data_IF_999423495508
#
_entry.id   IF_999423495508
#
_cell.length_a   1.000
_cell.length_b   1.000
_cell.length_c   1.000
_cell.angle_alpha   90.00
_cell.angle_beta   90.00
_cell.angle_gamma   90.00
#
_symmetry.space_group_name_H-M   'P 1'
#
loop_
_entity.id
_entity.type
_entity.pdbx_description
1 polymer ?
#
# COMPACT_ATOMS: atom_id res chain seq x y z
N UNK A 1 -21.17 26.59 108.14
CA UNK A 1 -21.27 25.39 107.69
C UNK A 1 -21.89 25.64 106.06
N UNK A 2 -20.60 25.30 105.46
CA UNK A 2 -20.47 25.84 104.12
C UNK A 2 -20.97 24.32 103.52
N UNK A 3 -22.21 24.37 102.75
CA UNK A 3 -22.46 23.55 101.90
C UNK A 3 -22.12 23.24 100.25
N UNK A 4 -21.24 22.75 99.32
CA UNK A 4 -20.52 22.86 98.45
C UNK A 4 -21.76 21.79 97.08
N UNK A 5 -21.34 22.73 96.09
CA UNK A 5 -22.34 22.73 94.99
C UNK A 5 -21.58 22.09 93.81
N UNK A 6 -21.67 20.73 93.87
CA UNK A 6 -21.16 20.38 92.63
C UNK A 6 -21.74 20.44 91.03
N UNK A 7 -20.98 20.81 90.10
CA UNK A 7 -21.29 21.42 88.85
C UNK A 7 -21.09 19.94 87.86
N UNK A 8 -22.40 19.53 87.59
CA UNK A 8 -22.19 18.85 86.57
C UNK A 8 -21.91 19.00 85.10
N UNK A 9 -20.48 19.06 84.69
CA UNK A 9 -20.36 19.52 83.25
C UNK A 9 -21.02 18.42 81.94
N UNK A 10 -21.64 18.91 81.23
CA UNK A 10 -21.80 17.81 80.00
C UNK A 10 -21.04 18.25 78.81
N UNK A 11 -20.22 17.51 78.76
CA UNK A 11 -19.71 16.91 77.30
C UNK A 11 -20.51 16.69 76.18
N UNK A 12 -20.55 17.90 75.14
CA UNK A 12 -20.99 18.20 74.18
C UNK A 12 -20.19 17.17 72.87
N UNK A 13 -20.17 15.75 72.42
CA UNK A 13 -19.13 15.06 71.46
C UNK A 13 -19.83 15.27 70.51
N UNK A 14 -18.93 16.66 69.44
CA UNK A 14 -19.10 16.79 68.29
C UNK A 14 -18.99 15.91 67.00
N UNK A 15 -19.28 15.06 66.53
CA UNK A 15 -19.36 13.90 65.61
C UNK A 15 -18.84 14.71 64.62
N UNK A 16 -17.42 14.74 63.96
CA UNK A 16 -17.45 15.24 62.88
C UNK A 16 -17.49 14.31 61.30
N UNK A 17 -18.36 14.65 60.42
CA UNK A 17 -18.78 13.73 59.72
C UNK A 17 -17.65 14.23 58.28
N UNK A 18 -17.02 13.17 58.27
CA UNK A 18 -15.50 13.26 57.09
C UNK A 18 -16.20 12.98 55.80
N UNK A 19 -16.62 13.74 55.12
CA UNK A 19 -17.13 13.61 53.34
C UNK A 19 -16.04 12.93 52.93
N UNK A 20 -15.60 12.11 53.23
CA UNK A 20 -15.16 11.68 51.63
C UNK A 20 -15.57 11.54 50.15
N UNK A 21 -15.19 12.57 49.38
CA UNK A 21 -15.42 12.60 48.04
C UNK A 21 -14.56 11.81 47.19
N UNK A 22 -15.05 10.42 46.83
CA UNK A 22 -14.71 9.61 45.70
C UNK A 22 -14.28 10.50 44.60
N UNK A 23 -13.01 10.39 44.15
CA UNK A 23 -12.20 11.16 42.56
C UNK A 23 -13.35 10.19 41.63
N UNK A 24 -13.86 11.01 40.64
CA UNK A 24 -14.98 10.64 39.77
C UNK A 24 -14.04 10.17 38.20
N UNK A 25 -13.48 9.09 38.37
CA UNK A 25 -12.98 8.54 37.32
C UNK A 25 -13.84 8.85 36.32
N UNK A 26 -13.35 9.74 35.68
CA UNK A 26 -13.77 10.17 34.05
C UNK A 26 -13.47 8.82 33.10
N UNK A 27 -14.23 7.87 32.72
CA UNK A 27 -14.20 7.13 32.15
C UNK A 27 -14.12 8.00 30.56
N UNK A 28 -12.94 7.63 30.41
CA UNK A 28 -12.88 8.08 28.44
C UNK A 28 -13.63 7.28 27.87
N UNK A 29 -14.71 7.25 27.26
CA UNK A 29 -15.63 7.07 26.15
C UNK A 29 -14.11 6.29 24.95
N UNK A 30 -13.13 5.33 24.97
CA UNK A 30 -12.75 4.94 23.89
C UNK A 30 -13.92 5.44 22.81
N UNK A 31 -13.66 6.26 21.86
CA UNK A 31 -14.34 6.18 20.23
C UNK A 31 -14.46 4.96 20.07
N UNK A 32 -15.36 4.58 20.08
CA UNK A 32 -15.61 2.73 19.18
C UNK A 32 -15.45 3.14 17.80
N UNK A 33 -14.29 3.45 17.40
CA UNK A 33 -14.01 3.06 16.05
C UNK A 33 -15.37 2.52 15.04
N UNK A 34 -15.68 3.29 14.40
CA UNK A 34 -16.93 3.05 13.38
C UNK A 34 -15.89 1.89 12.38
N UNK A 35 -16.91 1.00 12.51
CA UNK A 35 -16.34 -0.04 11.02
C UNK A 35 -16.25 0.46 10.01
N UNK A 36 -15.41 -0.17 9.36
CA UNK A 36 -15.90 0.59 7.76
C UNK A 36 -16.66 -0.07 7.10
N UNK A 37 -17.06 0.93 6.17
CA UNK A 37 -18.44 0.39 5.60
C UNK A 37 -18.59 -0.09 4.58
N UNK A 38 -18.31 -1.45 4.01
CA UNK A 38 -18.10 -1.78 2.77
C UNK A 38 -19.46 -2.08 2.11
N UNK A 39 -19.21 -2.22 0.30
CA UNK A 39 -20.74 -2.34 -0.44
C UNK A 39 -21.02 -3.85 0.32
N UNK A 40 -22.85 -3.43 0.20
CA UNK A 40 -23.74 -4.51 0.37
C UNK A 40 -23.38 -5.31 -0.64
N UNK A 41 -22.68 -5.72 -2.05
CA UNK A 41 -22.80 -6.33 -3.27
C UNK A 41 -21.89 -6.52 -3.80
N UNK A 42 -20.69 -6.21 -3.04
CA UNK A 42 -19.00 -6.27 -3.31
C UNK A 42 -18.95 -5.33 -4.95
N UNK A 43 -18.59 -5.69 -6.12
CA UNK A 43 -18.77 -5.31 -7.06
C UNK A 43 -19.51 -4.53 -8.08
N UNK A 44 -20.52 -5.91 -7.60
CA UNK A 44 -22.28 -5.17 -8.37
C UNK A 44 -22.50 -3.73 -8.03
N UNK A 45 -22.53 -3.42 -7.04
CA UNK A 45 -22.16 -1.88 -6.83
C UNK A 45 -21.64 -1.29 -7.18
N UNK A 46 -20.37 -1.13 -7.21
CA UNK A 46 -19.57 -0.27 -8.60
C UNK A 46 -19.80 -0.21 -9.80
N UNK A 47 -20.44 -1.16 -10.12
CA UNK A 47 -20.84 -1.27 -11.67
C UNK A 47 -21.93 -0.49 -11.92
N UNK A 48 -22.70 -0.24 -11.06
CA UNK A 48 -23.72 1.00 -11.00
C UNK A 48 -23.17 2.21 -11.86
N UNK A 49 -22.42 2.45 -11.55
CA UNK A 49 -21.91 3.44 -12.00
C UNK A 49 -20.50 3.64 -12.76
N UNK A 50 -19.81 2.91 -12.60
CA UNK A 50 -17.95 2.15 -12.94
C UNK A 50 -17.95 1.04 -13.66
N UNK A 51 -19.09 1.01 -15.49
CA UNK A 51 -19.18 0.35 -16.24
C UNK A 51 -18.13 0.40 -17.52
N UNK A 52 -17.59 1.51 -17.34
CA UNK A 52 -16.36 1.56 -18.90
C UNK A 52 -15.47 0.44 -19.06
N UNK A 53 -14.71 0.54 -20.22
CA UNK A 53 -13.87 -0.60 -20.29
C UNK A 53 -12.66 -0.65 -19.89
N UNK A 54 -12.15 0.56 -19.31
CA UNK A 54 -11.19 0.51 -18.28
C UNK A 54 -11.23 0.21 -16.77
N UNK A 55 -12.14 0.38 -16.55
CA UNK A 55 -13.00 -0.42 -14.99
C UNK A 55 -12.57 -2.03 -15.44
N UNK A 56 -13.22 -2.26 -16.35
CA UNK A 56 -14.08 -4.09 -16.35
C UNK A 56 -12.46 -4.51 -17.00
N UNK A 57 -11.79 -3.61 -17.41
CA UNK A 57 -10.30 -4.47 -17.38
C UNK A 57 -9.54 -5.29 -16.44
N UNK A 58 -10.18 -5.08 -15.42
CA UNK A 58 -9.89 -6.05 -13.97
C UNK A 58 -10.30 -7.37 -14.35
N UNK A 59 -11.20 -7.99 -14.59
CA UNK A 59 -11.68 -9.33 -14.94
C UNK A 59 -10.87 -9.96 -15.82
N UNK A 60 -9.88 -9.47 -16.33
CA UNK A 60 -8.84 -9.66 -17.54
C UNK A 60 -7.41 -10.24 -17.03
N UNK A 61 -7.54 -9.58 -15.33
CA UNK A 61 -6.36 -9.63 -14.37
C UNK A 61 -6.06 -10.91 -13.95
N UNK A 62 -4.75 -11.26 -13.32
CA UNK A 62 -4.98 -12.38 -12.15
C UNK A 62 -5.42 -11.58 -11.17
N UNK A 63 -5.51 -10.17 -10.86
CA UNK A 63 -6.55 -10.16 -9.16
C UNK A 63 -7.87 -10.06 -9.42
N UNK A 64 -8.48 -10.48 -10.60
CA UNK A 64 -9.57 -10.78 -10.74
C UNK A 64 -10.13 -12.23 -10.98
N UNK A 65 -9.40 -13.72 -10.40
CA UNK A 65 -9.63 -15.01 -10.64
C UNK A 65 -10.43 -15.55 -9.06
N UNK A 66 -11.73 -16.10 -9.92
CA UNK A 66 -12.45 -16.63 -8.70
C UNK A 66 -12.27 -17.86 -7.44
N UNK A 67 -11.38 -18.61 -8.51
CA UNK A 67 -10.76 -19.76 -7.58
C UNK A 67 -9.37 -19.90 -7.16
N UNK A 68 -9.24 -18.51 -7.24
CA UNK A 68 -7.76 -18.07 -6.29
C UNK A 68 -8.19 -17.67 -5.02
N UNK A 69 -7.95 -18.10 -3.77
CA UNK A 69 -8.50 -17.64 -2.60
C UNK A 69 -7.61 -16.37 -2.10
N UNK A 70 -6.46 -16.12 -3.00
CA UNK A 70 -5.70 -14.65 -2.23
C UNK A 70 -5.78 -13.58 -3.36
N UNK A 71 -6.63 -14.37 -4.41
CA UNK A 71 -7.15 -12.88 -5.47
C UNK A 71 -8.51 -12.01 -4.67
N UNK A 72 -8.14 -10.80 -5.20
CA UNK A 72 -8.89 -9.70 -4.65
C UNK A 72 -10.59 -9.73 -4.72
N UNK A 73 -10.68 -10.68 -5.97
CA UNK A 73 -12.32 -11.37 -6.22
C UNK A 73 -12.13 -12.44 -5.99
N UNK A 74 -11.36 -13.24 -5.32
CA UNK A 74 -11.66 -14.91 -4.57
C UNK A 74 -13.13 -14.80 -3.50
N UNK A 75 -13.34 -16.30 -3.35
CA UNK A 75 -14.11 -16.23 -2.79
C UNK A 75 -14.67 -15.49 -1.47
N UNK A 76 -15.29 -15.09 -0.88
CA UNK A 76 -15.37 -13.99 0.32
C UNK A 76 -14.26 -13.08 0.69
N UNK A 77 -13.76 -12.49 -0.36
CA UNK A 77 -12.67 -11.79 -0.64
C UNK A 77 -13.58 -10.37 -0.85
N UNK A 78 -12.91 -8.70 -0.97
CA UNK A 78 -13.34 -7.60 -0.52
C UNK A 78 -13.53 -6.59 -2.20
N UNK A 79 -13.29 -7.55 -3.23
CA UNK A 79 -13.23 -7.42 -4.90
C UNK A 79 -12.82 -6.09 -4.96
N UNK A 80 -13.15 -4.77 -5.88
CA UNK A 80 -12.77 -3.53 -5.73
C UNK A 80 -12.47 -2.84 -4.77
N UNK A 81 -13.29 -3.19 -3.46
CA UNK A 81 -12.64 -2.30 -2.24
C UNK A 81 -11.76 -3.23 -1.59
N UNK A 82 -11.03 -4.30 -1.67
CA UNK A 82 -9.44 -4.67 -1.33
C UNK A 82 -8.91 -3.69 -1.80
N UNK A 83 -8.95 -2.69 -2.98
CA UNK A 83 -7.72 -2.19 -3.10
C UNK A 83 -8.07 -0.27 -3.22
N UNK A 84 -9.79 0.06 -3.66
CA UNK A 84 -10.27 0.94 -3.38
C UNK A 84 -10.78 1.40 -1.89
N UNK A 85 -10.70 0.57 -0.92
CA UNK A 85 -11.03 0.77 0.22
C UNK A 85 -12.69 0.51 0.19
N UNK A 86 -12.99 1.24 2.28
CA UNK A 86 -14.67 0.88 1.83
C UNK A 86 -15.21 1.98 1.15
N UNK A 87 -16.21 1.13 0.48
CA UNK A 87 -16.67 2.45 -0.30
C UNK A 87 -18.41 2.42 -0.76
N UNK A 88 -18.98 1.78 0.91
CA UNK A 88 -20.38 1.87 1.40
C UNK A 88 -20.85 3.17 1.53
N UNK A 89 -20.25 4.21 2.00
CA UNK A 89 -20.82 5.88 1.67
C UNK A 89 -20.78 6.99 0.29
N UNK A 90 -19.28 5.78 -0.28
CA UNK A 90 -19.29 6.34 -1.98
C UNK A 90 -20.16 5.82 -2.67
N UNK A 91 -21.02 4.75 -2.34
CA UNK A 91 -21.60 3.99 -3.12
C UNK A 91 -23.18 4.51 -2.56
N UNK A 92 -23.29 5.27 -1.41
CA UNK A 92 -24.53 5.48 -0.70
C UNK A 92 -25.38 7.18 -1.43
N UNK A 93 -26.08 7.18 -0.75
CA UNK A 93 -27.40 8.09 -1.45
C UNK A 93 -26.50 9.28 -1.34
N UNK A 94 -26.38 10.26 -1.80
CA UNK A 94 -25.96 11.38 -1.81
C UNK A 94 -27.00 12.66 -2.09
N UNK A 95 -27.25 13.79 -1.15
CA UNK A 95 -28.06 14.84 -1.56
C UNK A 95 -27.65 15.57 -2.84
N UNK A 96 -28.65 15.59 -3.28
CA UNK A 96 -28.66 16.66 -4.80
C UNK A 96 -27.54 18.48 -4.45
N UNK A 97 -26.35 18.19 -5.27
CA UNK A 97 -25.52 19.50 -4.53
C UNK A 97 -24.11 18.96 -3.46
N UNK A 98 -24.22 17.59 -2.98
CA UNK A 98 -23.29 17.25 -2.32
C UNK A 98 -22.47 16.29 -3.23
N UNK A 99 -20.95 16.47 -3.13
CA UNK A 99 -19.98 15.34 -3.31
C UNK A 99 -19.97 14.14 -2.86
N UNK A 100 -19.50 13.00 -3.38
CA UNK A 100 -19.77 11.84 -2.97
C UNK A 100 -18.18 12.08 -2.25
N UNK A 101 -18.25 11.15 -1.01
CA UNK A 101 -17.12 10.98 -0.54
C UNK A 101 -16.10 9.95 -1.11
N UNK A 102 -14.88 10.85 -1.11
CA UNK A 102 -13.68 10.01 -1.63
C UNK A 102 -13.79 8.60 -1.16
N UNK A 103 -12.93 7.65 -2.31
CA UNK A 103 -12.23 5.98 -1.85
C UNK A 103 -10.83 6.42 -2.33
N UNK A 104 -10.16 6.00 -2.00
CA UNK A 104 -8.66 5.43 -2.31
C UNK A 104 -9.00 5.31 -4.09
N UNK A 105 -7.69 6.34 -4.57
CA UNK A 105 -7.59 6.27 -6.09
C UNK A 105 -5.89 6.41 -6.52
N UNK A 106 -5.77 5.52 -7.27
CA UNK A 106 -4.34 5.10 -7.55
C UNK A 106 -3.65 6.06 -8.91
N UNK A 107 -3.25 7.64 -8.61
CA UNK A 107 -2.90 8.05 -9.72
C UNK A 107 -1.77 9.02 -9.27
N UNK A 108 -1.17 10.13 -9.51
CA UNK A 108 -0.32 11.24 -9.09
C UNK A 108 -1.04 12.49 -8.80
N UNK A 109 -2.35 12.61 -9.54
CA UNK A 109 -3.23 13.56 -8.96
C UNK A 109 -4.50 13.05 -8.04
N UNK A 110 -4.05 12.34 -7.12
CA UNK A 110 -5.36 11.76 -6.61
C UNK A 110 -5.27 12.80 -4.94
N UNK A 111 -6.06 12.72 -4.04
CA UNK A 111 -6.08 13.10 -2.57
C UNK A 111 -5.44 11.92 -1.55
N UNK A 112 -5.27 10.95 -2.38
CA UNK A 112 -4.70 9.57 -1.86
C UNK A 112 -3.33 9.92 -1.66
N UNK A 113 -2.62 9.20 -0.42
CA UNK A 113 -1.17 9.58 -0.72
C UNK A 113 -0.45 8.90 -1.30
N UNK A 114 0.90 8.40 -1.97
CA UNK A 114 1.14 7.45 -2.21
C UNK A 114 1.53 5.98 -1.34
N UNK A 115 1.85 6.54 -0.12
CA UNK A 115 2.20 6.12 0.85
C UNK A 115 0.80 5.00 1.52
N UNK A 116 -0.56 5.94 1.12
CA UNK A 116 -1.20 4.71 1.76
C UNK A 116 -1.79 4.11 0.14
N UNK A 117 -1.24 4.71 -0.91
CA UNK A 117 -1.56 3.96 -2.10
C UNK A 117 -1.21 2.35 -2.62
N UNK A 118 0.26 2.71 -2.07
CA UNK A 118 1.35 1.67 -1.98
C UNK A 118 1.05 0.95 -1.04
N UNK A 119 0.37 0.90 0.41
CA UNK A 119 0.23 0.18 1.90
C UNK A 119 -0.70 -1.01 0.80
N UNK A 120 -1.92 -0.60 0.76
CA UNK A 120 -2.98 -1.56 -0.35
C UNK A 120 -2.56 -2.63 -1.36
N UNK A 121 -1.40 -2.34 -1.74
CA UNK A 121 -0.29 -3.78 -2.48
C UNK A 121 0.31 -4.55 -1.78
N UNK A 122 0.99 -3.75 -0.66
CA UNK A 122 1.79 -4.31 0.11
C UNK A 122 1.68 -5.17 1.28
N UNK A 123 -0.26 -5.00 1.69
CA UNK A 123 -0.94 -5.91 2.18
C UNK A 123 -0.82 -7.19 1.64
N UNK A 124 -0.74 -7.66 0.40
CA UNK A 124 -0.46 -8.77 0.13
C UNK A 124 0.80 -9.18 -0.61
N UNK A 125 1.04 -8.18 -1.17
CA UNK A 125 2.37 -8.20 -2.10
C UNK A 125 4.01 -7.88 -1.07
N UNK A 126 4.10 -8.44 0.28
CA UNK A 126 4.64 -8.22 1.23
C UNK A 126 5.91 -9.03 1.09
N UNK A 127 7.01 -8.83 2.15
CA UNK A 127 8.18 -9.72 2.06
C UNK A 127 8.21 -10.81 1.78
N UNK A 128 6.93 -12.02 2.87
CA UNK A 128 6.95 -13.38 2.16
C UNK A 128 7.39 -13.79 0.81
N UNK A 129 6.34 -12.82 -0.20
CA UNK A 129 6.54 -13.08 -1.46
C UNK A 129 7.57 -12.94 -1.88
N UNK A 130 8.99 -12.97 -1.83
CA UNK A 130 10.18 -12.09 -1.89
C UNK A 130 10.19 -10.87 -2.92
N UNK A 131 9.11 -9.99 -2.00
CA UNK A 131 9.07 -8.74 -2.25
C UNK A 131 9.65 -7.46 -1.42
N UNK A 132 10.95 -7.15 -1.71
CA UNK A 132 11.58 -5.84 -0.59
C UNK A 132 11.31 -4.52 -1.35
N UNK A 133 9.92 -4.00 -1.54
CA UNK A 133 9.83 -2.80 -1.89
C UNK A 133 10.77 -1.83 -0.22
N UNK A 134 10.15 -2.29 1.04
CA UNK A 134 10.58 -1.02 1.76
C UNK A 134 12.22 -0.57 1.94
N UNK A 135 12.35 0.57 1.44
CA UNK A 135 13.92 1.07 1.63
C UNK A 135 14.69 0.89 0.29
N UNK A 136 13.59 0.59 -0.56
CA UNK A 136 14.20 0.94 -2.55
C UNK A 136 14.39 2.06 -2.69
N UNK A 137 15.14 2.64 -3.94
CA UNK A 137 15.19 3.66 -4.42
C UNK A 137 14.31 4.25 -4.26
N UNK A 138 12.95 3.08 -4.80
CA UNK A 138 12.13 3.85 -5.44
C UNK A 138 10.77 4.00 -4.11
N UNK A 139 10.56 3.21 -3.29
CA UNK A 139 10.11 3.86 -1.93
C UNK A 139 10.66 5.04 -1.34
N UNK A 140 12.07 5.18 -1.13
CA UNK A 140 12.56 6.34 -0.73
C UNK A 140 12.50 7.50 -1.38
N UNK A 141 12.53 7.56 -2.83
CA UNK A 141 11.62 8.27 -4.05
C UNK A 141 10.27 8.38 -4.30
N UNK A 142 9.26 8.03 -3.03
CA UNK A 142 8.14 8.23 -2.91
C UNK A 142 7.59 7.97 -4.48
N UNK A 143 8.03 6.51 -5.19
CA UNK A 143 7.13 6.01 -6.42
C UNK A 143 6.04 5.10 -5.75
N UNK A 144 5.39 5.53 -7.08
CA UNK A 144 4.00 4.63 -6.54
C UNK A 144 3.96 3.36 -7.77
N UNK A 145 3.19 2.00 -6.59
CA UNK A 145 3.22 0.69 -7.62
C UNK A 145 2.20 0.99 -8.97
N UNK A 146 1.46 1.87 -8.62
CA UNK A 146 0.79 2.36 -10.07
C UNK A 146 1.08 3.01 -10.77
N UNK A 147 2.24 3.56 -10.34
CA UNK A 147 3.25 4.43 -11.05
C UNK A 147 4.05 3.73 -12.24
N UNK A 148 3.91 2.24 -12.37
CA UNK A 148 4.35 1.16 -13.03
C UNK A 148 3.58 0.30 -13.44
N UNK A 149 2.88 0.21 -12.26
CA UNK A 149 2.19 -1.26 -12.68
C UNK A 149 0.63 -0.95 -12.94
N UNK A 150 -0.11 -1.38 -14.10
CA UNK A 150 -1.76 -1.39 -14.56
C UNK A 150 -2.18 -2.46 -13.97
N UNK A 151 -3.74 -2.24 -13.21
CA UNK A 151 -3.99 -3.13 -12.57
C UNK A 151 -5.49 -3.75 -13.32
N UNK A 152 -5.64 -2.46 -14.08
CA UNK A 152 -7.01 -2.43 -14.71
C UNK A 152 -6.61 -3.12 -16.32
N UNK A 153 -5.70 -3.60 -16.77
CA UNK A 153 -5.09 -4.19 -18.31
C UNK A 153 -4.93 -5.85 -18.06
N UNK A 154 -5.06 -6.24 -18.88
CA UNK A 154 -4.67 -7.61 -19.01
C UNK A 154 -3.31 -8.17 -19.21
N UNK A 155 -2.38 -7.21 -20.30
CA UNK A 155 -1.52 -7.18 -20.06
C UNK A 155 -0.45 -5.98 -19.51
N UNK A 156 -0.13 -6.20 -18.08
CA UNK A 156 0.87 -4.73 -17.65
C UNK A 156 1.82 -4.85 -18.54
N UNK A 157 1.77 -2.95 -18.76
CA UNK A 157 3.16 -2.88 -19.87
C UNK A 157 4.95 -3.50 -19.50
N UNK A 158 4.74 -2.91 -18.12
CA UNK A 158 6.01 -3.44 -17.23
C UNK A 158 6.34 -4.81 -17.15
N UNK A 159 5.23 -5.90 -17.08
CA UNK A 159 5.90 -7.16 -17.22
C UNK A 159 6.41 -7.52 -18.44
N UNK A 160 6.19 -6.56 -19.72
CA UNK A 160 6.68 -7.45 -20.56
C UNK A 160 7.88 -6.54 -20.94
N UNK A 161 8.74 -7.53 -21.62
CA UNK A 161 9.97 -7.27 -22.22
C UNK A 161 10.39 -6.05 -23.47
N UNK A 162 8.71 -6.33 -24.13
CA UNK A 162 8.85 -5.38 -25.05
C UNK A 162 8.27 -4.31 -25.06
N UNK A 163 7.60 -4.06 -23.97
CA UNK A 163 7.23 -2.50 -23.43
C UNK A 163 7.70 -2.02 -22.31
N UNK A 164 8.29 -3.00 -21.21
CA UNK A 164 9.21 -2.51 -20.09
C UNK A 164 9.78 -1.68 -20.26
N UNK A 165 10.59 -1.08 -21.21
CA UNK A 165 11.93 0.30 -21.22
C UNK A 165 10.80 1.41 -21.59
N UNK A 166 9.51 1.30 -22.30
CA UNK A 166 8.84 2.51 -21.92
C UNK A 166 8.29 3.41 -20.85
N UNK A 167 7.84 2.02 -19.84
CA UNK A 167 7.36 2.92 -18.49
C UNK A 167 8.51 3.20 -17.82
N UNK A 168 9.59 2.31 -17.87
CA UNK A 168 11.12 2.73 -17.53
C UNK A 168 11.09 4.23 -17.52
N UNK A 169 11.38 4.65 -19.10
CA UNK A 169 11.73 5.74 -19.58
C UNK A 169 10.72 7.16 -18.99
N UNK A 170 9.60 6.95 -18.72
CA UNK A 170 8.63 8.44 -18.42
C UNK A 170 9.47 8.88 -17.40
N UNK A 171 10.50 8.13 -16.74
CA UNK A 171 11.27 8.81 -15.48
C UNK A 171 12.73 8.96 -15.84
N UNK A 172 12.70 7.57 -16.42
CA UNK A 172 14.49 7.36 -16.74
C UNK A 172 14.88 8.02 -17.84
N UNK A 173 14.86 9.34 -18.51
CA UNK A 173 15.15 9.66 -19.69
C UNK A 173 16.59 9.92 -20.29
N UNK A 174 17.41 10.00 -19.05
CA UNK A 174 18.99 9.95 -19.43
C UNK A 174 19.53 8.17 -19.93
N UNK A 175 18.41 7.63 -19.32
CA UNK A 175 18.70 6.06 -19.86
C UNK A 175 17.92 5.81 -21.24
N UNK A 176 16.75 6.37 -21.62
CA UNK A 176 16.21 6.07 -22.71
C UNK A 176 16.94 6.63 -23.77
N UNK A 177 17.95 7.77 -23.68
CA UNK A 177 19.08 8.53 -24.98
C UNK A 177 19.96 7.63 -24.49
N UNK A 178 20.94 6.85 -23.24
CA UNK A 178 22.03 6.24 -23.30
C UNK A 178 21.31 4.77 -24.37
N UNK A 179 20.10 4.02 -24.46
CA UNK A 179 19.61 2.94 -25.35
C UNK A 179 19.59 3.57 -26.75
N UNK A 180 19.73 4.55 -27.08
CA UNK A 180 19.47 4.83 -28.76
C UNK A 180 21.41 4.91 -29.03
N UNK A 181 22.05 5.08 -28.37
CA UNK A 181 23.80 4.43 -28.72
C UNK A 181 23.93 3.37 -29.78
N UNK A 182 24.57 3.25 -30.58
CA UNK A 182 24.64 1.59 -32.02
C UNK A 182 25.78 0.52 -31.00
N UNK A 183 26.39 0.76 -29.01
CA UNK A 183 26.54 -0.36 -28.80
C UNK A 183 25.58 -0.75 -27.62
N UNK A 184 24.31 0.01 -27.57
CA UNK A 184 23.75 -0.34 -26.26
C UNK A 184 23.10 -2.19 -26.25
N UNK A 185 22.88 -2.48 -25.72
CA UNK A 185 22.12 -3.51 -25.38
C UNK A 185 20.67 -3.36 -26.19
N UNK A 186 19.71 -4.80 -26.30
CA UNK A 186 19.06 -4.54 -27.69
C UNK A 186 17.76 -4.39 -26.70
N UNK A 187 17.33 -3.26 -25.30
CA UNK A 187 16.46 -3.02 -24.82
C UNK A 187 15.13 -2.25 -25.84
N UNK A 188 15.66 -1.35 -26.17
CA UNK A 188 14.54 -0.88 -27.76
C UNK A 188 14.31 -2.05 -28.38
N UNK A 189 14.91 -2.78 -28.44
CA UNK A 189 14.54 -4.16 -29.89
C UNK A 189 13.31 -4.53 -28.84
N UNK A 190 13.19 -4.93 -27.58
CA UNK A 190 12.13 -5.95 -27.29
C UNK A 190 13.08 -7.06 -26.98
N UNK A 191 14.11 -7.39 -26.66
CA UNK A 191 15.51 -8.46 -26.49
C UNK A 191 15.87 -8.59 -25.10
N UNK A 192 15.37 -7.38 -24.45
CA UNK A 192 16.12 -7.15 -22.71
C UNK A 192 15.10 -6.09 -22.07
N UNK A 193 15.09 -6.33 -21.21
CA UNK A 193 14.16 -5.86 -20.31
C UNK A 193 15.10 -4.84 -19.51
N UNK A 194 14.65 -3.77 -18.85
CA UNK A 194 15.51 -3.07 -17.59
C UNK A 194 16.12 -4.31 -16.62
N UNK A 195 14.70 -5.06 -16.26
CA UNK A 195 14.86 -6.07 -15.24
C UNK A 195 15.71 -7.04 -15.66
N UNK A 196 16.18 -7.59 -17.00
CA UNK A 196 17.13 -8.34 -17.09
C UNK A 196 18.50 -7.85 -16.31
N UNK A 197 18.39 -7.14 -15.65
CA UNK A 197 20.02 -6.42 -14.97
C UNK A 197 19.82 -5.81 -13.83
N UNK A 198 18.27 -4.90 -13.58
CA UNK A 198 18.41 -4.66 -12.63
C UNK A 198 16.77 -5.14 -11.98
N UNK A 199 16.90 -5.04 -10.29
CA UNK A 199 15.66 -5.32 -9.84
C UNK A 199 14.91 -3.86 -9.01
N UNK A 200 13.57 -3.58 -9.42
CA UNK A 200 13.56 -2.52 -9.28
C UNK A 200 12.61 -2.22 -7.70
N UNK A 201 12.54 -3.41 -6.97
CA UNK A 201 11.94 -3.91 -5.71
C UNK A 201 13.06 -3.37 -5.07
N UNK A 202 13.91 -3.87 -4.97
CA UNK A 202 14.76 -3.05 -4.27
C UNK A 202 15.91 -4.80 -2.99
N UNK A 203 15.67 -5.54 -3.98
CA UNK A 203 16.52 -7.18 -3.78
C UNK A 203 17.79 -7.04 -3.04
N UNK A 204 18.37 -5.90 -3.96
CA UNK A 204 20.09 -6.08 -3.71
C UNK A 204 20.42 -4.21 -3.08
N UNK A 205 21.37 -4.00 -2.92
CA UNK A 205 21.44 -2.96 -1.84
C UNK A 205 22.60 -1.81 -3.28
N UNK A 206 23.10 -2.73 -3.75
CA UNK A 206 23.91 -2.44 -4.92
C UNK A 206 23.36 -1.33 -6.33
N UNK A 207 22.71 -0.42 -6.52
CA UNK A 207 22.19 -0.12 -7.35
C UNK A 207 21.21 -0.71 -8.12
N UNK A 208 20.36 -1.36 -7.29
CA UNK A 208 19.22 -2.28 -7.80
C UNK A 208 19.65 -3.28 -8.84
N UNK A 209 20.36 -3.73 -8.85
CA UNK A 209 21.22 -5.05 -9.62
C UNK A 209 20.07 -6.10 -9.38
N UNK A 210 20.00 -6.89 -10.20
CA UNK A 210 19.42 -8.06 -9.69
C UNK A 210 20.44 -9.76 -9.38
N UNK A 211 21.54 -9.38 -9.54
CA UNK A 211 22.95 -9.73 -9.05
C UNK A 211 23.79 -9.19 -8.18
N UNK A 212 24.41 -9.90 -7.32
CA UNK A 212 25.42 -9.83 -5.89
C UNK A 212 26.14 -8.87 -6.50
N UNK A 213 26.28 -8.52 -7.66
CA UNK A 213 27.53 -7.81 -8.23
C UNK A 213 27.56 -7.17 -9.37
N UNK A 214 27.99 -5.90 -10.45
CA UNK A 214 27.96 -5.93 -11.86
C UNK A 214 28.54 -6.99 -12.63
N UNK A 215 29.34 -7.62 -11.84
CA UNK A 215 30.05 -8.77 -12.85
C UNK A 215 29.42 -9.91 -12.68
N UNK A 216 28.71 -10.11 -11.38
CA UNK A 216 27.79 -11.68 -11.44
C UNK A 216 26.38 -11.12 -12.66
N UNK A 217 25.94 -10.02 -12.50
CA UNK A 217 24.58 -9.95 -13.42
C UNK A 217 25.56 -9.62 -14.71
N UNK A 218 26.56 -9.47 -15.22
CA UNK A 218 26.70 -9.65 -16.78
C UNK A 218 26.97 -11.01 -17.15
N UNK A 219 27.95 -11.93 -16.16
CA UNK A 219 27.88 -12.98 -16.79
C UNK A 219 26.78 -14.20 -16.78
N UNK A 220 25.55 -13.85 -16.29
CA UNK A 220 24.06 -14.26 -16.50
C UNK A 220 23.91 -14.42 -17.98
N UNK A 221 24.49 -13.83 -18.76
CA UNK A 221 23.84 -13.50 -20.62
C UNK A 221 25.44 -14.30 -20.84
N UNK A 222 26.89 -13.01 -19.96
CA UNK A 222 28.33 -13.50 -20.84
C UNK A 222 29.06 -14.55 -19.86
N UNK A 223 28.58 -15.46 -20.04
CA UNK A 223 29.23 -16.80 -19.09
C UNK A 223 30.98 -16.90 -19.51
N UNK A 224 31.37 -16.52 -20.86
CA UNK A 224 32.71 -16.87 -21.59
C UNK A 224 33.77 -15.53 -20.93
N UNK A 225 32.73 -14.35 -20.66
CA UNK A 225 33.59 -13.66 -19.60
C UNK A 225 34.10 -13.90 -18.23
N UNK A 226 33.50 -14.93 -17.97
CA UNK A 226 33.72 -15.60 -16.39
C UNK A 226 35.48 -15.85 -15.82
N UNK A 227 36.14 -16.02 -16.89
CA UNK A 227 37.43 -16.37 -16.55
C UNK A 227 36.96 -18.15 -16.37
N UNK A 228 38.41 -18.58 -15.16
CA UNK A 228 39.65 -17.90 -15.63
C UNK A 228 40.12 -17.54 -16.70
N UNK A 229 40.73 -16.12 -17.04
CA UNK A 229 41.94 -15.79 -18.01
C UNK A 229 43.26 -16.74 -17.95
N UNK A 230 43.63 -18.07 -18.61
CA UNK A 230 45.09 -17.94 -19.03
C UNK A 230 45.79 -16.89 -19.88
N UNK A 231 46.45 -16.03 -19.00
CA UNK A 231 47.03 -15.32 -19.89
C UNK A 231 48.25 -16.09 -20.08
N UNK A 232 49.07 -16.40 -21.46
CA UNK A 232 50.31 -16.74 -21.77
C UNK A 232 50.96 -15.59 -21.58
#
# INVERSE_FOLDING_TARGET
>A
MLTTMTARGFAVLAMAVLVIAAPATAHAQADEAELPDYSRKGADTCFQCHDDQATLGIFRTRHAVPQDPDSPFGHGQLQCEACHGPGGDHAGRVRRGQERPAIPAFASNTTTSISDQNAYCVECHDADTGFAWHGSAHDDNTVSCAGCHSMHVERDPVLSTSTQAEVCFDCHQQQRTQSMKPYAHPVRQGKMACTSCHSPHGDTPERLLAGNSVNATCYDCHAELRGPYLWE
#
